data_IF_113861894126
#
_entry.id   IF_113861894126
#
_cell.length_a   1.000
_cell.length_b   1.000
_cell.length_c   1.000
_cell.angle_alpha   90.00
_cell.angle_beta   90.00
_cell.angle_gamma   90.00
#
_symmetry.space_group_name_H-M   'P 1'
#
loop_
_entity.id
_entity.type
_entity.pdbx_description
1 polymer ?
#
# COMPACT_ATOMS: atom_id res chain seq x y z
N UNK A 1 -57.98 -86.00 -55.22
CA UNK A 1 -59.26 -87.16 -54.86
C UNK A 1 -60.41 -87.01 -54.46
N UNK A 2 -61.20 -87.71 -53.97
CA UNK A 2 -62.77 -87.23 -53.81
C UNK A 2 -62.58 -86.45 -52.39
N UNK A 3 -63.80 -85.67 -51.89
CA UNK A 3 -65.10 -85.96 -51.86
C UNK A 3 -65.00 -86.65 -50.28
N UNK A 4 -65.99 -85.84 -49.21
CA UNK A 4 -67.25 -85.83 -49.40
C UNK A 4 -67.55 -84.69 -48.95
N UNK A 5 -68.78 -84.16 -49.27
CA UNK A 5 -69.69 -82.68 -48.66
C UNK A 5 -70.68 -83.22 -47.61
N UNK A 6 -71.06 -82.08 -46.65
CA UNK A 6 -72.04 -81.99 -45.88
C UNK A 6 -72.12 -80.47 -46.01
N UNK A 7 -73.62 -79.86 -45.51
CA UNK A 7 -74.16 -78.14 -45.82
C UNK A 7 -73.71 -77.79 -44.32
N UNK A 8 -74.15 -76.07 -44.32
CA UNK A 8 -74.61 -75.49 -43.19
C UNK A 8 -75.67 -75.98 -42.71
N UNK A 9 -76.08 -75.40 -41.55
CA UNK A 9 -76.58 -73.74 -41.25
C UNK A 9 -75.81 -73.26 -39.70
N UNK A 10 -76.42 -71.88 -40.02
CA UNK A 10 -75.74 -70.81 -39.08
C UNK A 10 -75.95 -71.47 -37.50
N UNK A 11 -74.88 -70.91 -36.35
CA UNK A 11 -75.86 -70.56 -35.29
C UNK A 11 -75.02 -70.01 -33.70
N UNK A 12 -73.60 -69.09 -34.33
CA UNK A 12 -72.77 -68.94 -33.37
C UNK A 12 -72.26 -67.48 -33.51
N UNK A 13 -72.48 -66.70 -34.41
CA UNK A 13 -72.78 -65.39 -34.42
C UNK A 13 -72.63 -64.48 -32.92
N UNK A 14 -73.06 -64.29 -31.54
CA UNK A 14 -73.50 -64.02 -30.42
C UNK A 14 -71.98 -64.05 -29.13
N UNK A 15 -71.80 -65.10 -29.26
CA UNK A 15 -70.36 -64.92 -28.60
C UNK A 15 -69.17 -64.80 -27.60
N UNK A 16 -68.98 -63.86 -29.71
CA UNK A 16 -67.61 -63.65 -29.78
C UNK A 16 -67.97 -61.81 -29.67
N UNK A 17 -69.03 -61.23 -29.61
CA UNK A 17 -69.55 -60.05 -29.40
C UNK A 17 -69.58 -59.72 -27.62
N UNK A 18 -69.85 -60.69 -26.59
CA UNK A 18 -69.62 -60.53 -25.39
C UNK A 18 -68.64 -60.80 -24.36
N UNK A 19 -67.71 -60.97 -24.97
CA UNK A 19 -66.08 -61.33 -24.88
C UNK A 19 -65.24 -59.94 -25.10
N UNK A 20 -65.96 -58.94 -26.05
CA UNK A 20 -65.11 -57.98 -26.77
C UNK A 20 -65.91 -56.69 -25.05
N UNK A 21 -67.17 -57.07 -24.89
CA UNK A 21 -67.75 -55.46 -23.69
C UNK A 21 -67.06 -55.91 -21.95
N UNK A 22 -66.42 -56.82 -22.14
CA UNK A 22 -65.36 -57.35 -20.78
C UNK A 22 -63.81 -57.14 -20.98
N UNK A 23 -63.49 -56.58 -21.52
CA UNK A 23 -62.46 -55.64 -21.80
C UNK A 23 -63.02 -54.49 -21.63
N UNK A 24 -63.49 -54.08 -20.63
CA UNK A 24 -63.37 -52.40 -20.10
C UNK A 24 -62.12 -51.68 -19.93
N UNK A 25 -61.96 -50.38 -20.65
CA UNK A 25 -60.50 -50.19 -20.19
C UNK A 25 -60.12 -50.34 -18.95
N UNK A 26 -58.80 -51.19 -18.87
CA UNK A 26 -57.95 -50.48 -17.74
C UNK A 26 -57.13 -49.72 -17.97
N UNK A 27 -57.73 -48.50 -17.84
CA UNK A 27 -57.28 -47.37 -17.78
C UNK A 27 -56.08 -47.24 -16.63
N UNK A 28 -54.67 -47.20 -16.76
CA UNK A 28 -53.75 -47.54 -15.48
C UNK A 28 -54.09 -46.01 -14.69
N UNK A 29 -53.88 -46.48 -13.56
CA UNK A 29 -54.31 -45.44 -12.74
C UNK A 29 -53.12 -43.99 -12.78
N UNK A 30 -53.85 -43.10 -14.02
CA UNK A 30 -52.83 -42.12 -13.70
C UNK A 30 -52.83 -41.22 -12.35
N UNK A 31 -51.17 -41.58 -11.94
CA UNK A 31 -50.74 -41.46 -10.52
C UNK A 31 -48.95 -40.63 -11.13
N UNK A 32 -48.79 -39.61 -10.21
CA UNK A 32 -47.18 -39.02 -10.33
C UNK A 32 -46.83 -40.48 -9.54
N UNK A 33 -45.52 -40.16 -9.45
CA UNK A 33 -44.39 -40.88 -8.67
C UNK A 33 -44.29 -39.85 -7.41
N UNK A 34 -43.63 -40.09 -7.08
CA UNK A 34 -43.20 -39.14 -6.10
C UNK A 34 -42.24 -37.85 -6.08
N UNK A 35 -42.56 -36.46 -5.65
CA UNK A 35 -42.03 -35.85 -6.40
C UNK A 35 -40.53 -35.76 -5.90
N UNK A 36 -39.23 -34.94 -6.53
CA UNK A 36 -38.04 -34.99 -6.45
C UNK A 36 -37.79 -34.41 -5.21
N UNK A 37 -36.68 -34.46 -4.12
CA UNK A 37 -36.40 -34.04 -3.50
C UNK A 37 -35.40 -32.48 -3.22
N UNK A 38 -36.66 -31.89 -2.68
CA UNK A 38 -35.75 -30.30 -2.52
C UNK A 38 -35.16 -30.15 -1.58
N UNK A 39 -33.57 -29.40 -2.02
CA UNK A 39 -32.78 -28.88 -1.03
C UNK A 39 -32.97 -27.94 0.02
N UNK A 40 -33.97 -26.89 -0.16
CA UNK A 40 -34.73 -25.88 0.60
C UNK A 40 -35.73 -26.49 1.11
N UNK A 41 -36.32 -27.63 0.56
CA UNK A 41 -37.71 -27.62 1.67
C UNK A 41 -38.08 -29.37 1.66
N UNK A 42 -38.63 -29.44 2.35
CA UNK A 42 -39.36 -30.95 2.19
C UNK A 42 -41.09 -31.16 2.37
N UNK A 43 -41.56 -32.27 1.69
CA UNK A 43 -43.03 -32.40 1.99
C UNK A 43 -43.62 -32.76 3.41
N UNK A 44 -44.65 -31.94 3.85
CA UNK A 44 -45.23 -31.95 5.13
C UNK A 44 -45.48 -33.71 5.56
N UNK A 45 -45.68 -33.92 6.48
CA UNK A 45 -45.47 -35.59 6.72
C UNK A 45 -46.55 -36.37 6.40
N UNK A 46 -47.90 -35.53 6.28
CA UNK A 46 -48.85 -36.32 5.59
C UNK A 46 -48.78 -37.24 4.37
N UNK A 47 -47.65 -36.65 3.16
CA UNK A 47 -47.33 -36.48 1.94
C UNK A 47 -46.05 -37.56 1.76
N UNK A 48 -45.30 -37.30 2.90
CA UNK A 48 -43.76 -38.37 3.00
C UNK A 48 -44.06 -39.83 2.63
N UNK A 49 -44.41 -40.31 2.68
CA UNK A 49 -44.19 -41.60 2.98
C UNK A 49 -45.31 -42.39 1.61
N UNK A 50 -45.82 -41.47 0.92
CA UNK A 50 -47.39 -42.17 0.05
C UNK A 50 -46.09 -42.39 -1.45
N UNK A 51 -46.05 -43.27 -2.16
CA UNK A 51 -45.26 -43.80 -3.25
C UNK A 51 -46.33 -43.86 -4.24
N UNK A 52 -47.20 -43.15 -4.71
CA UNK A 52 -48.04 -42.97 -5.97
C UNK A 52 -49.42 -41.49 -5.48
N UNK A 53 -49.61 -40.97 -6.20
CA UNK A 53 -50.30 -39.25 -6.24
C UNK A 53 -51.38 -39.69 -7.66
N UNK A 54 -52.57 -39.86 -7.62
CA UNK A 54 -53.31 -39.73 -8.40
C UNK A 54 -53.36 -38.17 -9.30
N UNK A 55 -53.40 -38.13 -10.20
CA UNK A 55 -54.22 -36.76 -10.92
C UNK A 55 -54.64 -36.14 -10.21
N UNK A 56 -54.35 -34.57 -10.87
CA UNK A 56 -54.81 -33.41 -9.46
C UNK A 56 -54.74 -33.53 -7.77
N UNK A 57 -53.98 -34.12 -7.62
CA UNK A 57 -53.77 -34.35 -6.01
C UNK A 57 -52.60 -33.24 -5.71
N UNK A 58 -52.48 -32.53 -4.70
CA UNK A 58 -52.01 -31.37 -4.72
C UNK A 58 -51.38 -31.83 -3.38
N UNK A 59 -49.71 -31.63 -2.98
CA UNK A 59 -48.60 -31.59 -1.80
C UNK A 59 -48.38 -30.59 -1.39
N UNK A 60 -48.29 -30.31 -0.47
CA UNK A 60 -47.70 -29.16 0.44
C UNK A 60 -46.10 -29.45 1.22
N UNK A 61 -45.72 -28.21 1.18
CA UNK A 61 -44.51 -28.61 1.30
C UNK A 61 -44.09 -27.57 2.84
N UNK A 62 -42.94 -27.85 3.42
CA UNK A 62 -42.61 -26.85 4.65
C UNK A 62 -41.40 -26.68 4.20
N UNK A 63 -40.23 -25.75 5.03
CA UNK A 63 -39.12 -24.84 4.40
C UNK A 63 -38.38 -25.66 5.13
N UNK A 64 -36.86 -26.56 4.89
CA UNK A 64 -36.30 -27.11 5.70
C UNK A 64 -35.52 -25.71 6.78
N UNK A 65 -34.63 -26.49 7.94
CA UNK A 65 -34.13 -26.19 8.93
C UNK A 65 -32.94 -25.30 8.05
N UNK A 66 -32.80 -23.52 8.58
CA UNK A 66 -31.83 -22.87 7.46
C UNK A 66 -32.20 -22.04 6.52
N UNK A 67 -33.70 -22.65 6.41
CA UNK A 67 -34.50 -21.81 5.10
C UNK A 67 -35.65 -21.16 5.38
N UNK A 68 -36.04 -19.86 5.04
CA UNK A 68 -37.47 -19.51 5.14
C UNK A 68 -38.91 -19.24 4.27
N UNK A 69 -39.92 -19.25 4.18
CA UNK A 69 -40.51 -18.72 3.12
C UNK A 69 -40.93 -17.85 2.55
N UNK A 70 -40.62 -17.89 1.11
CA UNK A 70 -40.76 -16.47 0.08
C UNK A 70 -42.31 -16.05 0.56
N UNK A 71 -42.69 -14.69 0.78
CA UNK A 71 -44.22 -14.28 0.75
C UNK A 71 -44.72 -14.25 -0.73
N UNK A 72 -45.70 -14.59 -0.35
CA UNK A 72 -46.82 -14.77 -1.94
C UNK A 72 -46.41 -15.75 -2.88
N UNK A 73 -45.51 -16.51 -2.56
CA UNK A 73 -45.32 -17.79 -3.22
C UNK A 73 -45.70 -18.74 -2.69
N UNK A 74 -46.42 -19.92 -3.70
CA UNK A 74 -46.90 -21.30 -3.08
C UNK A 74 -46.11 -22.13 -2.47
N UNK A 75 -46.59 -22.76 -1.43
CA UNK A 75 -45.68 -24.27 -0.97
C UNK A 75 -46.76 -25.44 -1.66
N UNK A 76 -47.65 -25.13 -2.53
CA UNK A 76 -48.40 -26.22 -2.89
C UNK A 76 -47.55 -26.78 -4.66
N UNK A 77 -47.43 -27.95 -4.55
CA UNK A 77 -47.35 -28.31 -6.05
C UNK A 77 -48.37 -29.56 -6.51
N UNK A 78 -49.32 -29.31 -7.75
CA UNK A 78 -49.93 -30.09 -7.79
C UNK A 78 -49.68 -31.35 -9.17
N UNK A 79 -49.98 -33.08 -9.26
CA UNK A 79 -50.03 -33.68 -10.63
C UNK A 79 -50.66 -33.53 -11.52
N UNK A 80 -50.38 -32.87 -12.45
CA UNK A 80 -51.21 -32.14 -13.58
C UNK A 80 -51.26 -33.78 -14.49
N UNK A 81 -52.10 -33.77 -15.16
CA UNK A 81 -52.84 -34.69 -16.61
C UNK A 81 -51.68 -35.28 -17.33
N UNK A 82 -50.45 -34.67 -17.47
CA UNK A 82 -49.19 -35.07 -17.78
C UNK A 82 -48.21 -35.86 -16.76
N UNK A 83 -49.02 -36.12 -16.35
CA UNK A 83 -47.90 -37.35 -15.09
C UNK A 83 -47.27 -36.17 -14.46
N UNK A 84 -46.81 -35.03 -14.83
CA UNK A 84 -46.08 -34.09 -13.90
C UNK A 84 -46.23 -33.54 -12.54
N UNK A 85 -45.57 -32.90 -11.79
CA UNK A 85 -45.61 -32.32 -10.98
C UNK A 85 -45.67 -30.49 -11.44
N UNK A 86 -46.49 -29.51 -11.19
CA UNK A 86 -46.59 -28.52 -11.46
C UNK A 86 -45.27 -27.90 -11.06
N UNK A 87 -44.65 -27.06 -12.10
CA UNK A 87 -43.37 -26.11 -11.93
C UNK A 87 -43.76 -25.03 -11.07
N UNK A 88 -42.86 -24.78 -10.45
CA UNK A 88 -42.91 -23.19 -9.17
C UNK A 88 -41.37 -23.06 -8.94
N UNK A 89 -41.09 -21.89 -8.93
CA UNK A 89 -39.97 -20.92 -8.62
C UNK A 89 -40.12 -21.16 -7.23
N UNK A 90 -38.67 -20.89 -6.67
CA UNK A 90 -37.99 -21.13 -5.37
C UNK A 90 -39.25 -20.63 -4.42
N UNK A 91 -39.73 -21.21 -3.51
CA UNK A 91 -40.60 -21.13 -2.53
C UNK A 91 -39.87 -20.69 -0.86
N UNK A 92 -38.73 -21.32 -0.82
CA UNK A 92 -38.24 -20.86 0.28
C UNK A 92 -36.59 -20.28 0.04
N UNK A 93 -36.30 -19.52 0.55
CA UNK A 93 -35.07 -18.69 0.68
C UNK A 93 -33.92 -19.54 1.61
N UNK A 94 -32.88 -19.12 1.62
CA UNK A 94 -32.09 -19.33 2.90
C UNK A 94 -32.29 -18.27 3.32
N UNK A 95 -32.23 -18.65 5.12
CA UNK A 95 -32.11 -17.69 5.76
C UNK A 95 -30.36 -16.77 5.80
N UNK A 96 -30.24 -15.88 6.13
CA UNK A 96 -29.23 -15.34 6.32
C UNK A 96 -28.51 -14.72 7.86
N UNK A 97 -27.66 -15.23 8.07
CA UNK A 97 -26.58 -14.90 9.27
C UNK A 97 -26.26 -13.49 8.93
N UNK A 98 -26.03 -12.81 10.02
CA UNK A 98 -25.18 -11.24 10.15
C UNK A 98 -24.09 -11.53 9.64
N UNK A 99 -23.13 -9.91 9.45
CA UNK A 99 -22.23 -9.97 9.17
C UNK A 99 -21.24 -10.19 10.54
N UNK A 100 -20.01 -11.24 10.27
CA UNK A 100 -19.43 -11.77 11.71
C UNK A 100 -18.67 -10.30 12.18
N UNK A 101 -18.70 -9.53 11.86
CA UNK A 101 -18.02 -8.85 12.76
C UNK A 101 -16.98 -8.03 12.07
N UNK A 102 -16.21 -7.25 12.45
CA UNK A 102 -14.60 -6.68 12.20
C UNK A 102 -13.67 -7.01 12.64
N UNK A 103 -12.11 -7.25 12.18
CA UNK A 103 -11.31 -7.90 12.24
C UNK A 103 -10.12 -6.70 12.85
N UNK A 104 -9.50 -6.60 13.83
CA UNK A 104 -8.72 -5.86 14.47
C UNK A 104 -7.19 -5.88 13.78
N UNK A 105 -6.40 -5.13 13.01
CA UNK A 105 -5.21 -5.68 12.55
C UNK A 105 -5.34 -6.78 11.53
N UNK A 106 -6.52 -7.22 11.17
CA UNK A 106 -6.96 -7.98 9.80
C UNK A 106 -7.87 -7.95 8.87
N UNK A 107 -8.61 -8.69 7.92
CA UNK A 107 -8.91 -9.08 6.53
C UNK A 107 -9.97 -10.00 7.09
N UNK A 108 -11.34 -9.65 7.13
CA UNK A 108 -12.50 -10.85 6.80
C UNK A 108 -13.18 -10.75 6.03
N UNK A 109 -13.36 -12.08 5.17
CA UNK A 109 -13.79 -12.26 3.82
C UNK A 109 -14.96 -12.95 3.80
N UNK A 110 -15.82 -12.69 3.55
CA UNK A 110 -17.04 -13.09 3.12
C UNK A 110 -17.61 -13.36 1.84
N UNK A 111 -18.01 -14.39 1.76
CA UNK A 111 -18.36 -15.15 0.61
C UNK A 111 -20.09 -14.82 0.17
N UNK A 112 -20.69 -14.98 1.23
CA UNK A 112 -22.15 -14.39 1.17
C UNK A 112 -22.70 -14.84 2.37
N UNK A 113 -23.68 -14.39 3.09
CA UNK A 113 -24.51 -14.66 4.52
C UNK A 113 -25.31 -15.50 4.75
N UNK A 114 -25.93 -16.36 3.35
CA UNK A 114 -26.95 -17.46 3.58
C UNK A 114 -26.47 -18.47 3.96
N UNK A 115 -27.22 -18.72 4.65
CA UNK A 115 -26.95 -20.86 5.54
C UNK A 115 -26.41 -21.28 4.67
N UNK A 116 -24.75 -21.84 5.07
CA UNK A 116 -24.00 -22.44 4.96
C UNK A 116 -22.95 -21.74 4.02
N UNK A 117 -22.78 -20.88 4.16
CA UNK A 117 -21.82 -19.81 3.78
C UNK A 117 -20.94 -19.82 4.98
N UNK A 118 -19.56 -19.63 4.53
CA UNK A 118 -18.66 -19.42 5.06
C UNK A 118 -17.74 -18.04 5.15
N UNK A 119 -17.06 -17.81 6.22
CA UNK A 119 -16.08 -17.02 6.39
C UNK A 119 -14.94 -17.45 6.85
N UNK A 120 -14.07 -16.51 6.13
CA UNK A 120 -12.23 -17.45 6.76
C UNK A 120 -11.73 -15.36 6.83
N UNK A 121 -10.65 -15.53 7.84
CA UNK A 121 -10.12 -14.55 8.35
C UNK A 121 -8.20 -14.59 7.75
N UNK A 122 -8.07 -13.31 7.87
CA UNK A 122 -6.52 -13.22 8.03
C UNK A 122 -5.77 -11.98 8.50
N UNK A 123 -4.69 -11.86 8.87
CA UNK A 123 -4.17 -10.67 9.93
C UNK A 123 -3.09 -10.19 9.00
N UNK A 124 -2.70 -8.66 9.28
CA UNK A 124 -2.00 -8.33 8.44
C UNK A 124 -0.65 -8.64 8.52
N UNK A 125 -0.05 -7.61 7.87
CA UNK A 125 1.80 -7.99 8.19
C UNK A 125 2.12 -7.74 9.53
N UNK A 126 2.59 -8.71 10.35
CA UNK A 126 3.17 -8.97 11.70
C UNK A 126 2.43 -9.18 12.80
N UNK A 127 0.78 -9.97 12.59
CA UNK A 127 0.30 -9.91 13.19
C UNK A 127 0.00 -11.72 12.89
N UNK A 128 -0.54 -12.64 13.73
CA UNK A 128 -0.86 -13.77 13.89
C UNK A 128 -2.20 -13.95 13.93
N UNK A 129 -3.33 -15.29 13.78
CA UNK A 129 -4.56 -15.59 14.13
C UNK A 129 -4.62 -15.65 14.83
N UNK A 130 -5.30 -15.85 16.22
CA UNK A 130 -5.41 -16.37 17.65
C UNK A 130 -7.44 -16.47 17.62
N UNK A 131 -7.22 -18.02 17.37
CA UNK A 131 -8.86 -18.23 17.24
C UNK A 131 -9.01 -19.05 15.72
N UNK A 132 -10.07 -19.55 15.39
CA UNK A 132 -10.10 -20.38 14.32
C UNK A 132 -10.39 -19.02 13.23
N UNK A 133 -9.23 -19.69 12.19
CA UNK A 133 -9.52 -18.88 11.15
C UNK A 133 -10.73 -18.61 10.01
N UNK A 134 -11.70 -19.35 10.56
CA UNK A 134 -12.83 -20.18 9.63
C UNK A 134 -14.22 -20.53 10.21
N UNK A 135 -15.56 -19.64 9.81
CA UNK A 135 -16.47 -20.11 10.48
C UNK A 135 -17.65 -20.03 9.21
N UNK A 136 -18.64 -20.98 9.73
CA UNK A 136 -19.27 -21.52 9.20
C UNK A 136 -20.87 -21.10 8.99
N UNK A 137 -22.14 -20.63 8.78
CA UNK A 137 -23.59 -20.09 9.05
C UNK A 137 -24.33 -21.03 9.38
N UNK A 138 -24.49 -21.53 10.51
CA UNK A 138 -25.00 -22.76 10.64
C UNK A 138 -26.50 -22.50 11.23
N UNK A 139 -27.25 -23.50 11.29
CA UNK A 139 -28.57 -23.96 11.96
C UNK A 139 -28.64 -23.71 13.88
N UNK A 140 -28.92 -21.99 14.08
CA UNK A 140 -28.92 -22.16 15.63
C UNK A 140 -30.24 -21.50 16.46
N UNK A 141 -30.74 -22.40 17.57
CA UNK A 141 -32.02 -21.76 18.17
C UNK A 141 -33.13 -21.00 17.19
N UNK A 142 -33.63 -22.45 16.33
CA UNK A 142 -34.55 -22.22 15.19
C UNK A 142 -34.13 -20.93 14.53
N UNK A 143 -33.34 -20.36 13.74
CA UNK A 143 -33.22 -19.17 13.33
C UNK A 143 -31.55 -19.88 12.41
N UNK A 144 -30.49 -18.88 11.95
CA UNK A 144 -28.91 -19.24 11.51
C UNK A 144 -28.17 -17.92 12.18
N UNK A 145 -27.22 -18.52 12.44
CA UNK A 145 -25.87 -17.67 12.99
C UNK A 145 -24.87 -18.76 12.84
N UNK A 146 -23.37 -18.24 12.84
CA UNK A 146 -21.99 -18.44 12.92
C UNK A 146 -22.12 -19.64 13.74
N UNK A 147 -21.01 -20.32 13.68
CA UNK A 147 -20.88 -21.75 14.97
C UNK A 147 -19.84 -21.05 15.59
N UNK A 148 -18.38 -20.31 14.98
CA UNK A 148 -17.88 -19.71 16.07
C UNK A 148 -17.74 -18.11 16.46
N UNK A 149 -17.03 -17.51 16.51
CA UNK A 149 -16.43 -16.18 16.76
C UNK A 149 -15.28 -15.42 16.30
N UNK A 150 -15.65 -13.77 15.59
CA UNK A 150 -14.00 -13.92 15.04
C UNK A 150 -13.23 -13.63 15.95
N UNK A 151 -12.29 -14.14 15.41
CA UNK A 151 -11.06 -14.36 15.98
C UNK A 151 -10.04 -13.19 16.28
N UNK A 152 -9.10 -13.18 16.98
CA UNK A 152 -8.33 -12.00 17.42
C UNK A 152 -6.74 -12.25 16.26
N UNK A 153 -6.38 -10.77 16.06
CA UNK A 153 -4.91 -10.82 15.47
C UNK A 153 -3.96 -9.98 16.84
N UNK A 154 -2.93 -11.14 16.89
CA UNK A 154 -2.47 -10.78 17.83
C UNK A 154 -0.41 -10.16 17.33
N UNK A 155 -0.02 -9.69 17.60
CA UNK A 155 1.26 -8.98 17.48
C UNK A 155 2.23 -10.31 17.06
N UNK A 156 3.11 -10.76 16.29
CA UNK A 156 4.02 -12.08 16.13
C UNK A 156 5.20 -11.71 17.04
N UNK A 157 5.42 -12.21 18.30
CA UNK A 157 6.50 -12.33 19.38
C UNK A 157 7.90 -13.05 18.88
N UNK A 158 8.83 -12.10 19.04
CA UNK A 158 10.12 -12.55 19.12
C UNK A 158 10.70 -13.09 20.21
N UNK A 159 11.66 -13.75 19.89
CA UNK A 159 12.65 -14.45 21.66
C UNK A 159 13.29 -12.90 22.43
N UNK A 160 13.05 -13.37 23.35
CA UNK A 160 13.84 -12.48 24.10
C UNK A 160 15.33 -11.81 23.37
N UNK A 161 15.59 -10.42 23.93
CA UNK A 161 17.09 -9.84 22.81
C UNK A 161 18.12 -11.10 23.65
N UNK A 162 18.99 -11.19 22.57
CA UNK A 162 20.10 -11.71 22.73
C UNK A 162 20.82 -10.84 23.77
N UNK A 163 21.60 -11.46 25.04
CA UNK A 163 22.42 -11.03 26.11
C UNK A 163 23.68 -11.08 25.96
N UNK A 164 24.28 -9.19 25.83
CA UNK A 164 25.92 -8.67 25.39
C UNK A 164 26.48 -8.88 26.67
N UNK A 165 28.30 -9.48 26.36
CA UNK A 165 29.31 -9.48 27.33
C UNK A 165 29.25 -7.51 27.83
N UNK A 166 29.84 -7.45 28.80
CA UNK A 166 29.93 -6.24 29.37
C UNK A 166 28.96 -5.24 28.93
N UNK A 167 27.38 -5.27 28.79
CA UNK A 167 26.84 -4.20 28.41
C UNK A 167 25.13 -5.15 28.81
N UNK A 168 23.90 -4.00 28.44
CA UNK A 168 22.39 -4.62 28.61
C UNK A 168 21.55 -4.12 27.81
N UNK A 169 20.38 -4.32 27.61
CA UNK A 169 19.71 -3.62 26.81
C UNK A 169 18.31 -3.17 27.61
N UNK A 170 17.58 -2.05 26.80
CA UNK A 170 16.51 -1.66 27.43
C UNK A 170 15.28 -2.75 27.43
N UNK A 171 14.99 -2.99 28.21
CA UNK A 171 13.81 -4.40 28.90
C UNK A 171 12.63 -3.51 28.05
N UNK A 172 11.71 -4.47 27.69
CA UNK A 172 10.26 -4.40 27.28
C UNK A 172 9.75 -5.19 27.89
N UNK A 173 7.92 -4.49 28.11
CA UNK A 173 6.95 -5.46 28.78
C UNK A 173 6.90 -7.34 27.99
N UNK A 174 6.90 -6.86 26.56
CA UNK A 174 6.67 -7.99 25.81
C UNK A 174 7.69 -7.30 24.33
N UNK A 175 8.13 -8.83 23.79
CA UNK A 175 9.00 -8.25 22.62
C UNK A 175 8.20 -9.26 21.18
N UNK A 176 8.03 -7.98 20.65
CA UNK A 176 7.02 -8.65 19.69
C UNK A 176 7.28 -7.74 18.21
N UNK A 177 6.66 -8.04 17.25
CA UNK A 177 6.59 -7.27 16.13
C UNK A 177 6.50 -5.78 16.32
N UNK A 178 8.12 -5.14 15.84
CA UNK A 178 8.34 -3.65 15.91
C UNK A 178 8.95 -3.05 17.18
N UNK A 179 8.61 -4.02 17.77
CA UNK A 179 9.35 -3.55 19.04
C UNK A 179 10.79 -3.39 19.43
N UNK A 180 11.22 -2.84 18.99
CA UNK A 180 12.95 -1.91 19.57
C UNK A 180 13.33 -1.79 20.89
N UNK A 181 14.42 -2.71 20.67
CA UNK A 181 15.23 -2.68 22.35
C UNK A 181 16.73 -2.26 21.72
N UNK A 182 17.39 -1.31 22.52
CA UNK A 182 18.67 -0.30 22.34
C UNK A 182 19.50 -0.73 23.60
N UNK A 183 21.07 -1.49 23.31
CA UNK A 183 21.98 -1.77 23.86
C UNK A 183 22.93 -0.69 24.55
N UNK A 184 23.81 -0.81 25.87
CA UNK A 184 24.43 -0.41 26.32
C UNK A 184 25.28 -0.70 26.82
N UNK A 185 26.57 -0.22 26.91
CA UNK A 185 27.75 -1.05 27.73
C UNK A 185 27.69 -0.58 29.48
N UNK A 186 27.86 -1.73 30.33
CA UNK A 186 28.18 -1.10 31.42
C UNK A 186 29.61 0.04 31.85
N UNK A 187 29.32 0.72 32.73
CA UNK A 187 30.09 1.46 33.00
C UNK A 187 31.53 0.80 33.56
N UNK A 188 32.83 1.28 33.04
CA UNK A 188 34.10 0.36 33.51
C UNK A 188 34.54 1.12 35.06
N UNK A 189 35.28 -0.54 35.58
CA UNK A 189 35.90 -0.08 37.19
C UNK A 189 36.62 1.18 37.24
N UNK A 190 36.79 1.77 38.38
CA UNK A 190 37.69 2.98 38.45
C UNK A 190 39.42 2.88 38.14
N UNK A 191 39.72 3.33 36.96
CA UNK A 191 41.07 2.52 36.39
C UNK A 191 41.23 1.64 35.42
N UNK A 192 40.31 0.98 34.62
CA UNK A 192 39.90 0.11 33.47
C UNK A 192 39.59 1.40 32.59
N UNK A 193 39.94 0.75 31.13
CA UNK A 193 39.52 1.57 30.07
C UNK A 193 37.99 1.36 29.95
N UNK A 194 37.09 2.31 29.33
CA UNK A 194 35.99 2.02 28.90
C UNK A 194 35.82 1.38 27.99
N UNK A 195 34.45 0.62 28.11
CA UNK A 195 33.94 -0.35 26.99
C UNK A 195 33.34 0.95 25.49
N UNK A 196 33.75 0.36 24.51
CA UNK A 196 33.29 1.28 23.44
C UNK A 196 31.83 0.36 22.95
N UNK A 197 30.96 0.70 22.32
CA UNK A 197 30.08 -0.10 21.58
C UNK A 197 30.15 -0.21 19.95
N UNK A 198 30.27 -1.34 19.75
CA UNK A 198 30.75 -1.67 18.33
C UNK A 198 29.85 -2.40 17.62
N UNK A 199 29.13 -1.76 16.38
CA UNK A 199 27.99 -2.49 15.87
C UNK A 199 26.86 -1.44 15.84
N UNK A 200 25.38 -1.81 15.27
CA UNK A 200 24.42 -1.31 15.57
C UNK A 200 24.24 -0.85 17.11
N UNK A 201 23.94 -0.23 17.47
CA UNK A 201 23.68 0.37 18.81
C UNK A 201 22.18 -0.56 19.69
N UNK A 202 20.70 -0.66 18.21
CA UNK A 202 19.41 -0.79 18.93
C UNK A 202 19.35 -1.98 17.46
N UNK A 203 18.38 -2.99 17.53
CA UNK A 203 17.42 -4.05 16.94
C UNK A 203 15.97 -3.76 17.18
N UNK A 204 15.09 -4.13 16.19
CA UNK A 204 14.09 -4.30 16.52
C UNK A 204 13.05 -5.49 15.77
N UNK A 205 12.37 -6.06 16.54
CA UNK A 205 11.66 -7.40 16.26
C UNK A 205 11.42 -7.26 14.74
N UNK A 206 11.31 -8.16 13.85
CA UNK A 206 10.56 -8.19 12.06
C UNK A 206 10.15 -9.64 12.27
N UNK A 207 9.79 -9.88 10.72
CA UNK A 207 9.80 -11.17 10.59
C UNK A 207 10.79 -11.56 9.57
N UNK A 208 11.17 -13.06 9.55
CA UNK A 208 11.28 -14.20 8.85
C UNK A 208 10.43 -14.30 7.14
N UNK A 209 11.29 -14.83 6.61
CA UNK A 209 10.48 -15.89 5.13
C UNK A 209 8.96 -16.48 5.38
N UNK A 210 9.14 -17.33 6.94
CA UNK A 210 8.30 -17.77 7.71
C UNK A 210 7.44 -17.46 8.03
N UNK A 211 7.66 -15.67 8.38
CA UNK A 211 7.32 -15.15 8.69
C UNK A 211 7.30 -15.16 10.89
N UNK A 212 8.21 -15.87 11.35
CA UNK A 212 8.20 -15.66 12.36
C UNK A 212 8.80 -14.50 12.87
N UNK A 213 8.86 -14.17 14.05
CA UNK A 213 9.39 -13.51 14.93
C UNK A 213 10.92 -13.50 15.20
N UNK A 214 11.89 -12.52 14.38
CA UNK A 214 13.24 -12.76 14.23
C UNK A 214 13.76 -11.13 14.64
N UNK A 215 15.09 -11.21 14.92
CA UNK A 215 15.58 -9.52 15.31
C UNK A 215 16.35 -9.17 14.30
N UNK A 216 15.93 -7.83 13.89
CA UNK A 216 16.86 -7.26 12.80
C UNK A 216 17.72 -7.35 12.19
N UNK A 217 18.68 -8.05 12.97
CA UNK A 217 20.27 -8.10 12.89
C UNK A 217 21.07 -8.96 14.06
N UNK A 218 22.43 -8.95 14.43
CA UNK A 218 23.14 -9.20 15.36
C UNK A 218 23.17 -8.34 16.28
N UNK A 219 23.36 -8.60 17.74
CA UNK A 219 23.97 -7.90 19.02
C UNK A 219 24.92 -6.53 18.80
N UNK A 220 25.29 -6.03 18.77
CA UNK A 220 26.55 -5.01 19.39
C UNK A 220 27.27 -5.43 20.06
N UNK A 221 28.51 -5.14 20.33
CA UNK A 221 29.71 -5.72 20.98
C UNK A 221 30.24 -4.59 22.04
N UNK A 222 30.30 -4.92 23.68
CA UNK A 222 30.86 -4.06 23.93
C UNK A 222 32.26 -4.40 24.63
N UNK A 223 33.07 -4.02 24.29
CA UNK A 223 34.67 -4.13 23.84
C UNK A 223 35.32 -2.93 24.00
N UNK A 224 36.48 -3.03 24.94
CA UNK A 224 37.07 -1.83 25.18
C UNK A 224 38.43 -1.75 23.21
N UNK A 225 37.97 -0.77 23.06
CA UNK A 225 38.84 -0.03 22.01
C UNK A 225 39.70 0.74 22.43
N UNK A 226 41.15 1.21 21.94
CA UNK A 226 41.62 2.21 22.24
C UNK A 226 42.93 2.45 21.46
N UNK A 227 42.63 2.96 20.38
CA UNK A 227 44.11 3.27 19.83
C UNK A 227 44.78 4.14 19.99
N UNK A 228 46.26 4.03 19.43
CA UNK A 228 46.97 4.83 19.74
C UNK A 228 47.18 6.46 19.91
N UNK A 229 47.89 7.31 20.59
CA UNK A 229 47.34 9.16 19.63
C UNK A 229 48.09 8.98 19.14
N UNK A 230 47.71 9.31 17.50
CA UNK A 230 48.37 9.09 16.23
C UNK A 230 49.32 10.39 16.78
N UNK A 231 50.52 10.34 15.82
CA UNK A 231 51.47 11.23 15.29
C UNK A 231 51.69 11.52 14.20
N UNK A 232 51.77 12.01 13.43
CA UNK A 232 52.64 13.14 11.99
C UNK A 232 53.57 13.85 12.50
N UNK A 233 54.81 13.53 11.48
CA UNK A 233 56.13 14.35 11.32
C UNK A 233 55.63 15.47 10.49
N UNK A 234 56.44 16.69 10.88
CA UNK A 234 55.70 18.17 10.12
C UNK A 234 54.50 18.33 9.88
N UNK A 235 53.41 17.81 11.03
CA UNK A 235 52.09 18.28 11.33
C UNK A 235 51.78 18.08 12.29
N UNK A 236 50.94 19.09 12.48
CA UNK A 236 49.87 19.24 13.91
C UNK A 236 48.65 18.72 13.85
N UNK A 237 48.03 18.41 14.88
CA UNK A 237 46.54 17.76 15.15
C UNK A 237 45.85 18.90 15.31
N UNK A 238 44.89 19.27 14.48
CA UNK A 238 43.61 20.47 14.56
C UNK A 238 42.29 20.50 15.16
N UNK A 239 41.40 18.93 15.34
CA UNK A 239 40.39 18.85 15.88
C UNK A 239 41.12 16.91 16.78
N UNK A 240 39.47 17.01 17.67
CA UNK A 240 39.79 15.76 18.28
C UNK A 240 40.76 15.69 19.50
N UNK A 241 41.53 16.43 19.78
CA UNK A 241 42.27 16.67 20.68
C UNK A 241 41.06 15.63 22.14
N UNK A 242 42.28 14.84 22.92
CA UNK A 242 41.81 13.60 23.96
C UNK A 242 42.75 12.85 24.65
N UNK A 243 42.53 12.39 25.82
CA UNK A 243 43.79 11.42 26.56
C UNK A 243 43.55 10.01 25.92
N UNK A 244 42.24 9.74 25.25
CA UNK A 244 42.13 8.58 25.09
C UNK A 244 41.14 8.79 23.51
N UNK A 245 41.50 6.97 22.76
CA UNK A 245 40.77 7.30 21.61
C UNK A 245 40.02 6.15 21.48
N UNK A 246 38.78 5.95 21.72
CA UNK A 246 37.83 4.70 21.78
C UNK A 246 36.93 4.69 20.27
N UNK A 247 36.33 3.60 19.88
CA UNK A 247 35.90 3.48 18.39
C UNK A 247 34.89 4.74 17.93
N UNK A 248 35.11 4.68 16.86
CA UNK A 248 34.76 6.06 16.24
C UNK A 248 34.88 7.65 16.59
N UNK A 249 36.12 7.57 17.36
CA UNK A 249 36.75 8.47 17.82
C UNK A 249 37.34 9.02 16.51
N UNK A 250 37.25 10.61 15.80
CA UNK A 250 38.26 10.55 15.08
C UNK A 250 39.06 12.05 15.05
N UNK A 251 40.10 12.17 14.46
CA UNK A 251 41.38 13.13 14.36
C UNK A 251 41.71 13.72 12.75
N UNK A 252 41.25 14.92 12.88
CA UNK A 252 42.16 15.59 11.89
C UNK A 252 43.28 16.49 12.36
N UNK A 253 44.16 16.25 10.94
CA UNK A 253 45.49 16.98 10.50
C UNK A 253 45.45 18.06 9.64
N UNK A 254 46.43 18.90 9.95
CA UNK A 254 47.00 19.85 9.02
C UNK A 254 48.58 19.94 9.31
N UNK A 255 49.42 19.77 7.72
CA UNK A 255 50.94 20.09 7.84
C UNK A 255 51.38 21.39 8.17
N UNK A 256 52.39 21.41 8.75
CA UNK A 256 52.98 22.48 9.49
C UNK A 256 54.06 23.10 7.28
N UNK A 257 53.95 24.94 8.31
CA UNK A 257 54.30 25.34 6.61
C UNK A 257 55.79 25.08 6.02
N UNK A 258 55.61 24.93 4.38
CA UNK A 258 56.81 24.07 3.85
C UNK A 258 56.14 22.81 3.49
N UNK A 259 55.49 22.44 4.43
CA UNK A 259 55.11 20.73 3.62
C UNK A 259 53.48 20.78 3.09
N UNK A 260 53.31 19.47 2.60
CA UNK A 260 51.95 18.87 2.11
C UNK A 260 51.66 17.89 2.60
N UNK A 261 50.23 17.51 2.12
CA UNK A 261 50.06 16.22 3.50
C UNK A 261 49.59 15.15 2.00
N UNK A 262 50.09 13.80 2.59
CA UNK A 262 50.05 12.58 1.79
C UNK A 262 48.81 11.83 2.82
N UNK A 263 47.98 11.55 2.11
CA UNK A 263 46.64 10.58 2.68
C UNK A 263 45.59 11.62 2.95
N UNK A 264 45.05 11.19 3.78
CA UNK A 264 43.43 12.13 4.33
C UNK A 264 43.70 12.27 5.52
N UNK A 265 43.36 13.69 6.01
CA UNK A 265 43.59 14.77 6.98
C UNK A 265 42.97 14.36 8.01
N UNK A 266 41.39 13.56 7.63
CA UNK A 266 41.15 12.90 8.84
C UNK A 266 40.90 11.36 9.33
N UNK A 267 41.07 11.15 10.25
CA UNK A 267 41.12 9.20 10.59
C UNK A 267 40.61 8.70 11.57
N UNK A 268 39.91 7.39 11.48
CA UNK A 268 38.88 7.29 12.96
C UNK A 268 39.50 6.13 13.47
N UNK A 269 38.89 6.18 14.49
CA UNK A 269 39.28 4.40 15.30
C UNK A 269 38.45 4.06 15.40
N UNK A 270 38.97 2.79 14.55
CA UNK A 270 38.78 1.35 14.23
C UNK A 270 38.20 0.18 15.96
N UNK A 271 37.56 -0.73 15.02
CA UNK A 271 37.19 -1.66 15.88
C UNK A 271 37.77 -2.99 16.67
N UNK A 272 38.92 -2.88 15.67
CA UNK A 272 40.66 -3.50 16.05
C UNK A 272 41.78 -2.49 16.04
N UNK A 273 41.52 -1.72 17.27
CA UNK A 273 42.51 -0.44 17.86
C UNK A 273 43.41 -0.04 16.54
N UNK A 274 43.10 -0.40 15.29
CA UNK A 274 43.87 0.88 14.30
C UNK A 274 43.23 1.99 13.66
N UNK A 275 43.76 2.79 12.99
CA UNK A 275 43.28 3.95 12.57
C UNK A 275 43.61 3.96 11.78
N UNK A 276 41.91 4.16 10.71
CA UNK A 276 41.76 3.75 9.36
C UNK A 276 40.93 5.47 9.03
N UNK A 277 41.27 5.82 7.58
CA UNK A 277 41.99 5.58 7.35
C UNK A 277 43.17 5.68 7.79
N UNK A 278 44.68 5.15 7.24
CA UNK A 278 45.86 4.90 7.93
C UNK A 278 46.26 6.76 8.25
N UNK A 279 47.24 6.79 9.17
CA UNK A 279 47.64 8.50 9.58
C UNK A 279 48.11 9.23 8.25
N UNK A 280 48.04 10.26 8.01
CA UNK A 280 49.12 11.27 6.90
C UNK A 280 49.83 11.25 6.93
N UNK A 281 50.93 11.37 6.04
CA UNK A 281 52.40 12.13 5.77
C UNK A 281 52.28 13.29 5.70
N UNK A 282 53.34 14.01 6.33
CA UNK A 282 53.83 15.32 5.46
C UNK A 282 55.14 15.78 5.23
N UNK A 283 55.01 15.81 3.82
CA UNK A 283 55.91 16.19 3.27
C UNK A 283 56.78 17.03 2.25
N UNK A 284 58.32 17.19 2.16
CA UNK A 284 58.81 18.50 2.10
C UNK A 284 58.48 19.53 0.89
N UNK A 285 58.17 20.57 0.91
CA UNK A 285 57.79 21.07 -0.99
C UNK A 285 58.97 21.43 -1.44
N UNK A 286 59.02 20.41 -2.56
CA UNK A 286 60.14 20.94 -3.82
C UNK A 286 59.95 21.11 -4.78
N UNK A 287 60.89 22.17 -6.01
CA UNK A 287 60.26 22.68 -6.88
C UNK A 287 59.91 21.47 -7.66
N UNK A 288 59.92 20.30 -7.71
CA UNK A 288 59.76 19.43 -8.71
C UNK A 288 57.98 18.70 -8.44
N UNK A 289 57.88 18.89 -6.95
CA UNK A 289 56.62 18.05 -6.28
C UNK A 289 55.49 18.70 -6.11
N UNK A 290 54.40 17.47 -6.07
CA UNK A 290 53.01 17.84 -5.56
C UNK A 290 52.38 17.25 -4.90
N UNK A 291 51.74 17.60 -3.89
CA UNK A 291 50.74 16.04 -3.34
C UNK A 291 49.39 16.56 -3.47
N UNK A 292 48.67 15.19 -3.50
CA UNK A 292 47.14 15.27 -3.65
C UNK A 292 46.52 16.62 -3.65
N UNK A 293 45.93 17.04 -4.95
CA UNK A 293 45.08 18.30 -5.13
C UNK A 293 43.59 18.39 -3.94
N UNK A 294 43.80 19.27 -3.20
CA UNK A 294 42.51 19.38 -2.15
C UNK A 294 40.98 20.01 -2.79
N UNK A 295 40.15 19.02 -3.17
CA UNK A 295 38.91 19.44 -3.77
C UNK A 295 38.08 18.90 -2.81
N UNK A 296 37.07 19.53 -2.91
CA UNK A 296 35.64 19.37 -1.79
C UNK A 296 34.21 18.51 -3.44
N UNK A 297 33.90 18.20 -2.66
CA UNK A 297 32.62 17.29 -3.04
C UNK A 297 33.36 16.47 -4.65
N UNK A 298 34.59 15.54 -4.67
CA UNK A 298 35.00 15.40 -5.84
C UNK A 298 36.16 13.96 -5.34
N UNK A 299 36.73 13.99 -6.01
CA UNK A 299 37.70 13.05 -6.61
C UNK A 299 38.76 13.01 -7.18
N UNK A 300 40.04 12.43 -6.75
CA UNK A 300 41.32 12.45 -7.87
C UNK A 300 41.34 11.33 -8.20
N UNK A 301 41.98 11.31 -9.92
CA UNK A 301 41.87 10.04 -10.49
C UNK A 301 43.09 10.44 -11.61
N UNK A 302 44.41 9.55 -11.14
CA UNK A 302 44.66 8.42 -10.24
C UNK A 302 45.17 9.33 -8.99
N UNK A 303 44.33 8.66 -7.73
CA UNK A 303 44.74 9.06 -6.38
C UNK A 303 46.45 8.57 -6.10
N UNK A 304 47.26 9.07 -6.40
CA UNK A 304 48.82 8.87 -5.73
C UNK A 304 49.17 9.19 -4.60
N UNK A 305 50.37 9.27 -3.92
CA UNK A 305 50.94 10.07 -2.91
C UNK A 305 51.80 11.14 -3.01
N UNK A 306 52.15 11.32 -4.35
CA UNK A 306 52.91 12.01 -5.14
C UNK A 306 52.71 12.15 -6.33
N UNK A 307 52.94 13.26 -7.08
CA UNK A 307 52.90 13.98 -8.32
C UNK A 307 54.86 14.72 -8.61
N UNK A 308 54.87 14.40 -9.86
CA UNK A 308 56.09 15.41 -10.33
C UNK A 308 55.16 16.67 -11.50
N UNK A 309 56.24 17.30 -10.87
CA UNK A 309 55.87 18.85 -12.08
C UNK A 309 55.47 18.06 -13.93
N UNK A 310 54.66 18.68 -14.01
CA UNK A 310 54.39 17.69 -15.46
C UNK A 310 52.98 16.62 -15.06
N UNK A 311 53.01 15.83 -14.12
CA UNK A 311 52.09 14.85 -14.38
C UNK A 311 50.72 15.39 -14.01
N UNK A 312 49.55 15.02 -14.89
CA UNK A 312 48.66 15.17 -14.43
C UNK A 312 47.25 14.70 -13.99
N UNK A 313 46.56 14.91 -13.62
CA UNK A 313 44.98 14.09 -12.77
C UNK A 313 43.81 14.56 -13.38
N UNK A 314 42.83 14.22 -13.15
CA UNK A 314 41.79 13.97 -13.37
C UNK A 314 40.82 14.36 -11.89
N UNK A 315 40.01 15.79 -11.88
CA UNK A 315 39.39 15.92 -10.72
C UNK A 315 38.34 15.36 -11.15
N UNK A 316 37.39 14.55 -10.66
CA UNK A 316 35.71 14.41 -11.10
C UNK A 316 35.00 14.41 -9.98
N UNK A 317 34.19 15.63 -10.03
CA UNK A 317 32.58 15.38 -9.02
C UNK A 317 31.98 14.79 -8.45
N UNK A 318 31.48 14.42 -7.31
CA UNK A 318 30.33 13.46 -7.01
C UNK A 318 29.41 13.53 -8.02
N UNK A 319 28.39 12.66 -7.65
CA UNK A 319 26.98 12.79 -8.33
C UNK A 319 26.20 14.36 -7.55
N UNK A 320 25.44 14.71 -8.56
CA UNK A 320 24.94 15.95 -8.52
C UNK A 320 25.84 17.19 -8.12
N UNK A 321 26.95 17.45 -8.41
CA UNK A 321 27.85 18.20 -8.24
C UNK A 321 28.36 18.44 -9.46
N UNK A 322 29.13 19.49 -9.96
CA UNK A 322 29.61 20.42 -11.05
C UNK A 322 30.71 21.21 -11.10
N UNK A 323 31.56 21.36 -11.80
CA UNK A 323 32.69 22.41 -11.59
C UNK A 323 31.94 23.76 -11.65
N UNK A 324 32.71 25.04 -11.71
CA UNK A 324 31.89 26.46 -11.83
C UNK A 324 31.63 26.69 -13.39
N UNK A 325 32.33 25.76 -14.76
CA UNK A 325 31.73 25.68 -15.45
C UNK A 325 30.81 25.19 -16.24
N UNK A 326 30.06 23.84 -15.67
CA UNK A 326 29.15 22.69 -15.83
C UNK A 326 29.66 21.52 -15.75
N UNK A 327 31.06 21.40 -16.13
CA UNK A 327 32.00 20.05 -16.28
C UNK A 327 32.08 19.34 -15.06
N UNK A 328 31.55 18.17 -15.60
CA UNK A 328 31.95 16.70 -14.54
C UNK A 328 33.36 16.76 -14.10
N UNK A 329 34.27 16.36 -15.00
CA UNK A 329 35.48 16.30 -14.67
C UNK A 329 36.47 17.40 -15.93
N UNK A 330 37.61 17.61 -14.66
CA UNK A 330 38.26 18.93 -15.11
C UNK A 330 39.67 18.10 -15.25
N UNK A 331 40.68 18.49 -15.73
CA UNK A 331 42.03 17.90 -15.72
C UNK A 331 42.98 19.00 -15.45
N UNK A 332 44.24 18.94 -13.97
CA UNK A 332 45.16 19.46 -13.33
C UNK A 332 46.26 18.92 -14.07
N UNK A 333 47.42 19.78 -13.66
CA UNK A 333 48.42 19.63 -14.03
C UNK A 333 49.28 20.06 -12.76
N UNK A 334 50.21 19.18 -11.96
CA UNK A 334 51.53 19.67 -11.02
C UNK A 334 52.19 20.72 -11.91
N UNK A 335 52.34 22.29 -10.96
CA UNK A 335 53.34 22.86 -11.25
C UNK A 335 54.71 23.15 -10.92
N UNK A 336 54.74 22.14 -9.71
CA UNK A 336 55.80 22.30 -8.51
C UNK A 336 55.29 23.11 -7.87
N UNK A 337 56.31 23.04 -6.70
CA UNK A 337 55.84 23.57 -5.07
C UNK A 337 54.80 23.34 -4.49
N UNK A 338 53.94 22.29 -4.82
CA UNK A 338 52.34 22.18 -4.65
C UNK A 338 51.60 22.43 -5.07
N UNK A 339 51.89 23.66 -6.18
CA UNK A 339 51.08 24.30 -7.23
C UNK A 339 50.15 23.52 -8.07
N UNK A 340 49.22 23.37 -8.42
CA UNK A 340 48.21 22.61 -9.22
C UNK A 340 47.59 24.25 -10.64
N UNK A 341 47.79 23.64 -11.99
CA UNK A 341 47.47 24.87 -12.73
C UNK A 341 45.58 25.29 -12.85
N UNK A 342 44.94 24.30 -12.39
CA UNK A 342 43.65 25.12 -12.32
C UNK A 342 42.87 24.04 -11.45
N UNK A 343 43.35 23.69 -9.85
CA UNK A 343 42.17 23.93 -9.19
C UNK A 343 41.21 24.42 -9.05
N UNK A 344 40.11 23.87 -8.89
CA UNK A 344 38.63 24.25 -8.55
C UNK A 344 37.74 23.15 -7.58
N UNK A 345 36.64 23.62 -6.94
CA UNK A 345 35.78 23.01 -6.06
C UNK A 345 34.70 22.61 -6.84
N UNK A 346 34.07 21.91 -6.74
CA UNK A 346 33.18 20.98 -7.45
C UNK A 346 32.07 22.06 -6.63
N UNK A 347 31.18 22.70 -7.52
CA UNK A 347 29.66 23.58 -6.93
C UNK A 347 28.92 22.20 -7.09
N UNK A 348 28.67 21.70 -5.82
CA UNK A 348 27.18 21.10 -5.68
C UNK A 348 25.76 22.12 -5.88
N UNK A 349 25.19 21.72 -7.02
CA UNK A 349 23.52 22.69 -6.89
C UNK A 349 23.43 22.92 -5.48
N UNK A 350 22.59 23.19 -5.03
CA UNK A 350 21.88 23.37 -3.48
C UNK A 350 20.54 22.25 -4.28
N UNK A 351 20.86 20.76 -4.02
CA UNK A 351 20.13 20.24 -3.60
C UNK A 351 18.72 20.57 -2.98
N UNK A 352 17.85 20.64 -3.68
CA UNK A 352 16.22 21.37 -3.19
C UNK A 352 16.49 19.85 -2.53
N UNK A 353 16.97 19.31 -1.03
CA UNK A 353 16.82 18.31 -1.44
C UNK A 353 16.21 16.82 -1.71
N UNK A 354 16.54 16.51 -2.26
CA UNK A 354 15.51 15.03 -2.90
C UNK A 354 15.26 13.78 -1.94
N UNK A 355 16.06 14.42 -0.94
CA UNK A 355 15.76 13.08 0.11
C UNK A 355 14.52 14.08 1.43
N UNK A 356 14.38 15.39 1.08
CA UNK A 356 13.29 16.53 1.81
C UNK A 356 11.92 16.46 1.32
N UNK A 357 10.71 16.06 2.07
CA UNK A 357 9.40 15.74 1.28
C UNK A 357 8.73 17.27 0.65
N UNK A 358 8.56 16.50 -0.31
CA UNK A 358 7.55 17.72 -1.10
C UNK A 358 6.12 18.00 -0.71
N UNK A 359 5.36 18.52 -0.11
CA UNK A 359 4.11 18.51 0.01
C UNK A 359 3.48 19.52 -0.04
N UNK A 360 3.00 18.86 -1.14
CA UNK A 360 1.58 20.03 -2.10
C UNK A 360 0.77 20.80 -1.11
N UNK A 361 0.99 22.15 -0.99
CA UNK A 361 -0.04 22.77 0.40
C UNK A 361 0.38 22.49 1.48
N UNK A 362 1.49 21.92 2.21
CA UNK A 362 1.58 21.98 3.06
C UNK A 362 3.47 21.70 3.31
N UNK A 363 3.98 22.47 4.54
CA UNK A 363 5.53 21.83 4.79
C UNK A 363 5.91 21.34 6.44
N UNK A 364 7.32 21.20 6.73
CA UNK A 364 7.61 20.34 7.64
C UNK A 364 7.94 21.68 8.52
N UNK A 365 7.89 20.99 9.68
CA UNK A 365 7.31 22.32 11.11
C UNK A 365 8.31 21.68 12.17
N UNK A 366 8.89 20.47 12.48
CA UNK A 366 9.91 19.67 12.94
C UNK A 366 10.93 18.58 11.89
N UNK A 367 12.23 18.30 12.77
CA UNK A 367 13.08 17.53 12.31
C UNK A 367 13.56 18.23 10.64
N UNK A 368 13.41 19.23 10.08
CA UNK A 368 13.92 19.65 8.72
C UNK A 368 15.58 19.63 8.61
N UNK A 369 16.21 18.83 8.39
CA UNK A 369 17.55 19.00 7.66
C UNK A 369 17.50 19.53 6.56
N UNK A 370 19.20 19.84 6.02
CA UNK A 370 19.99 19.77 4.76
C UNK A 370 19.78 18.39 3.84
N UNK A 371 20.55 17.53 4.97
CA UNK A 371 20.19 16.12 4.68
C UNK A 371 19.63 15.23 5.61
N UNK A 372 19.14 13.86 5.40
CA UNK A 372 18.43 12.90 6.10
C UNK A 372 19.28 11.35 5.81
N UNK A 373 19.68 11.23 7.25
CA UNK A 373 20.58 9.99 7.58
C UNK A 373 19.14 9.05 7.40
N UNK A 374 19.38 7.61 7.52
CA UNK A 374 18.02 6.08 7.51
C UNK A 374 17.54 6.80 9.08
N UNK A 375 16.55 6.69 9.33
CA UNK A 375 15.57 6.56 10.70
C UNK A 375 15.62 8.52 11.16
N UNK A 376 16.48 9.43 10.32
CA UNK A 376 15.69 10.69 10.71
C UNK A 376 14.10 10.82 10.04
N UNK A 377 13.34 11.69 11.24
CA UNK A 377 12.02 11.76 10.88
C UNK A 377 11.45 13.02 11.30
N UNK A 378 10.69 13.39 10.07
CA UNK A 378 10.29 14.98 9.95
C UNK A 378 8.74 14.74 10.86
N UNK A 379 8.08 16.16 10.85
CA UNK A 379 6.60 16.10 11.19
C UNK A 379 6.20 17.51 9.93
N UNK A 380 4.93 16.85 10.02
CA UNK A 380 4.28 17.57 8.71
C UNK A 380 2.96 18.25 9.11
N UNK A 381 2.97 19.98 8.37
CA UNK A 381 1.76 20.70 8.56
C UNK A 381 0.99 21.18 7.61
N UNK A 382 -0.12 21.07 6.86
CA UNK A 382 -0.80 21.45 6.18
C UNK A 382 -1.28 23.19 6.44
N UNK A 383 -1.04 23.64 5.22
CA UNK A 383 -1.45 25.10 4.90
C UNK A 383 -2.99 25.35 5.66
N UNK A 384 -3.29 26.61 6.20
CA UNK A 384 -4.57 27.37 6.76
C UNK A 384 -5.56 26.65 5.37
N UNK A 385 -6.55 26.10 5.69
CA UNK A 385 -7.40 25.92 4.73
C UNK A 385 -7.96 24.26 4.21
N UNK A 386 -6.27 23.58 4.86
CA UNK A 386 -6.21 22.13 4.24
C UNK A 386 -6.08 21.37 5.65
N UNK A 387 -6.39 19.76 5.35
CA UNK A 387 -6.25 18.62 6.17
C UNK A 387 -5.54 17.77 5.66
N UNK A 388 -4.74 17.07 6.44
CA UNK A 388 -3.55 16.38 6.23
C UNK A 388 -3.93 14.95 6.23
N UNK A 389 -3.89 14.34 5.26
CA UNK A 389 -3.94 13.03 4.59
C UNK A 389 -3.01 12.31 4.83
N UNK A 390 -3.21 11.02 5.17
CA UNK A 390 -1.45 10.06 5.50
C UNK A 390 -1.00 10.53 7.01
N UNK A 391 0.47 9.67 7.54
CA UNK A 391 0.92 10.08 8.82
C UNK A 391 1.48 11.49 8.38
N UNK A 392 1.68 12.27 9.78
CA UNK A 392 1.77 13.86 9.91
C UNK A 392 3.51 13.48 10.49
N UNK A 393 3.93 12.57 10.39
CA UNK A 393 5.26 12.17 11.25
C UNK A 393 5.99 10.73 10.13
N UNK A 394 6.56 11.39 9.57
CA UNK A 394 7.27 10.41 8.17
C UNK A 394 8.59 10.21 9.13
N UNK A 395 9.42 9.10 8.21
CA UNK A 395 11.25 8.68 8.35
C UNK A 395 11.58 8.12 7.63
N UNK A 396 13.22 8.47 7.60
CA UNK A 396 13.73 8.47 6.11
C UNK A 396 14.27 7.13 5.50
N UNK A 397 14.37 6.49 5.10
CA UNK A 397 14.93 4.91 5.17
C UNK A 397 15.66 5.17 4.02
N UNK A 398 16.34 5.95 3.09
CA UNK A 398 17.15 6.20 2.04
C UNK A 398 16.77 5.93 0.71
N UNK A 399 17.92 6.46 -0.01
CA UNK A 399 17.42 6.73 -1.79
C UNK A 399 15.86 7.55 -1.93
N UNK A 400 15.83 8.64 -0.97
CA UNK A 400 14.75 9.60 -1.13
C UNK A 400 13.61 8.63 -0.79
N UNK A 401 13.46 7.85 -0.19
CA UNK A 401 12.12 6.84 0.20
C UNK A 401 11.85 7.40 1.64
N UNK A 402 10.85 7.51 1.90
CA UNK A 402 10.28 8.10 3.44
C UNK A 402 8.89 6.87 3.77
N UNK A 403 8.94 6.45 5.21
CA UNK A 403 8.00 5.57 5.57
C UNK A 403 7.65 6.18 6.94
N UNK A 404 5.89 6.28 7.01
CA UNK A 404 5.15 5.93 5.65
C UNK A 404 5.52 7.07 4.44
N UNK A 405 5.05 6.63 3.76
CA UNK A 405 5.08 7.56 2.30
C UNK A 405 4.44 8.83 2.81
N UNK A 406 4.89 10.27 1.69
CA UNK A 406 4.86 11.65 1.65
C UNK A 406 3.38 11.75 2.34
N UNK A 407 2.49 13.15 3.64
CA UNK A 407 1.65 12.53 3.44
C UNK A 407 0.92 13.74 2.55
N UNK A 408 -0.15 13.38 2.13
CA UNK A 408 -1.15 14.93 1.05
C UNK A 408 -2.09 15.81 1.74
N UNK A 409 -1.96 17.13 1.70
CA UNK A 409 -2.55 18.49 1.88
C UNK A 409 -4.12 18.52 1.02
N UNK A 410 -5.12 18.08 1.22
CA UNK A 410 -6.39 18.11 0.47
C UNK A 410 -6.94 19.26 1.01
N UNK A 411 -7.81 19.98 0.07
CA UNK A 411 -8.72 21.27 0.60
C UNK A 411 -9.54 20.61 1.97
N UNK A 412 -10.21 21.19 2.88
CA UNK A 412 -11.03 21.28 3.49
C UNK A 412 -12.14 21.20 2.80
N UNK A 413 -13.08 19.98 3.79
CA UNK A 413 -14.37 19.36 3.01
C UNK A 413 -15.06 21.35 3.59
N UNK A 414 -14.82 21.59 4.54
CA UNK A 414 -15.52 22.43 5.28
C UNK A 414 -15.73 23.77 4.61
N UNK A 415 -13.93 24.33 3.75
CA UNK A 415 -13.69 24.97 2.71
C UNK A 415 -14.72 25.41 1.73
N UNK A 416 -14.12 23.89 0.83
CA UNK A 416 -15.29 23.48 -0.06
C UNK A 416 -16.58 24.14 0.00
N UNK A 417 -17.41 23.29 0.83
CA UNK A 417 -18.69 23.71 1.45
C UNK A 417 -18.68 24.93 1.62
N UNK A 418 -18.20 25.77 2.33
CA UNK A 418 -18.34 26.93 1.99
C UNK A 418 -17.87 28.00 0.41
N UNK A 419 -17.50 27.88 -0.67
CA UNK A 419 -17.29 27.97 -1.82
C UNK A 419 -18.46 27.56 -2.51
N UNK A 420 -18.53 26.41 -1.98
CA UNK A 420 -20.24 25.94 -3.16
C UNK A 420 -21.37 27.13 -2.43
N UNK A 421 -21.65 27.28 -1.32
CA UNK A 421 -22.52 27.83 -0.78
C UNK A 421 -22.48 29.52 -1.25
N UNK A 422 -21.40 30.04 -1.35
CA UNK A 422 -21.12 31.48 -1.68
C UNK A 422 -21.04 31.59 -3.08
N UNK A 423 -20.53 30.23 -3.98
CA UNK A 423 -20.85 30.40 -5.44
C UNK A 423 -22.38 30.11 -6.22
N UNK A 424 -23.06 29.45 -5.15
CA UNK A 424 -24.74 29.51 -4.91
C UNK A 424 -24.95 30.76 -4.54
N UNK A 425 -25.07 31.47 -3.88
CA UNK A 425 -25.17 32.75 -3.56
C UNK A 425 -24.98 33.88 -4.98
N UNK A 426 -23.87 34.01 -4.76
CA UNK A 426 -23.61 34.88 -5.69
C UNK A 426 -24.39 34.78 -7.40
N UNK A 427 -24.67 33.31 -7.76
CA UNK A 427 -25.64 33.15 -8.56
C UNK A 427 -26.70 33.73 -8.46
N UNK A 428 -27.55 33.16 -7.46
CA UNK A 428 -28.40 34.09 -6.91
C UNK A 428 -28.56 35.26 -7.13
N UNK A 429 -27.63 35.73 -6.41
CA UNK A 429 -27.77 37.14 -6.63
C UNK A 429 -27.68 37.62 -7.86
N UNK A 430 -27.21 37.32 -8.73
CA UNK A 430 -26.84 37.57 -10.32
C UNK A 430 -28.18 37.41 -10.65
N UNK A 431 -28.76 36.12 -10.66
CA UNK A 431 -30.18 36.16 -11.24
C UNK A 431 -31.16 36.83 -10.59
N UNK A 432 -30.74 37.48 -9.19
CA UNK A 432 -31.83 38.45 -9.13
C UNK A 432 -31.45 39.77 -9.36
N UNK A 433 -30.62 39.81 -9.70
CA UNK A 433 -29.93 41.46 -10.94
C UNK A 433 -30.68 41.07 -12.00
N UNK A 434 -30.52 39.81 -12.59
CA UNK A 434 -31.61 40.12 -14.05
C UNK A 434 -32.53 39.97 -13.62
N UNK A 435 -33.14 39.27 -12.75
CA UNK A 435 -34.60 39.53 -12.77
C UNK A 435 -35.33 40.88 -12.23
N UNK A 436 -34.57 41.48 -11.62
CA UNK A 436 -34.96 43.28 -11.30
C UNK A 436 -34.29 44.23 -12.80
N UNK A 437 -33.07 43.74 -13.02
CA UNK A 437 -33.48 44.09 -14.39
C UNK A 437 -34.85 44.21 -15.05
N UNK A 438 -34.86 42.71 -15.77
CA UNK A 438 -35.95 42.48 -16.51
C UNK A 438 -37.53 43.13 -16.19
N UNK A 439 -37.61 42.68 -15.14
CA UNK A 439 -38.80 43.46 -14.52
C UNK A 439 -39.17 45.21 -13.97
N UNK A 440 -37.92 45.78 -13.78
CA UNK A 440 -37.53 46.97 -14.35
C UNK A 440 -37.99 47.48 -15.67
N UNK A 441 -37.69 46.73 -16.33
CA UNK A 441 -38.44 46.99 -18.03
C UNK A 441 -39.46 46.49 -18.53
N UNK A 442 -40.75 46.26 -17.06
CA UNK A 442 -41.97 45.83 -17.85
C UNK A 442 -42.60 47.11 -18.30
N UNK A 443 -42.88 47.41 -19.77
CA UNK A 443 -43.25 48.20 -20.00
C UNK A 443 -43.45 48.03 -21.61
N UNK A 444 -43.95 47.20 -22.41
CA UNK A 444 -44.89 47.12 -23.27
C UNK A 444 -45.15 45.51 -23.83
N UNK A 445 -46.50 45.25 -24.83
CA UNK A 445 -46.28 44.00 -24.71
C UNK A 445 -45.87 43.92 -26.84
N UNK A 446 -45.19 43.08 -27.41
CA UNK A 446 -45.63 42.67 -28.62
C UNK A 446 -46.44 42.41 -29.19
N UNK A 447 -47.26 43.63 -30.11
CA UNK A 447 -48.18 43.71 -30.91
C UNK A 447 -48.10 44.25 -32.35
N UNK A 448 -48.23 43.56 -33.66
CA UNK A 448 -48.23 44.37 -34.72
C UNK A 448 -47.40 45.63 -35.11
N UNK A 449 -46.74 44.94 -36.11
CA UNK A 449 -46.67 45.27 -37.12
C UNK A 449 -45.46 44.44 -38.22
N UNK A 450 -46.20 43.63 -39.49
CA UNK A 450 -45.87 43.18 -40.38
C UNK A 450 -45.58 43.97 -41.58
N UNK A 451 -45.07 43.65 -42.56
CA UNK A 451 -44.58 44.13 -43.60
C UNK A 451 -43.35 45.36 -43.85
N UNK A 452 -42.59 44.70 -44.41
CA UNK A 452 -41.60 45.42 -45.25
C UNK A 452 -40.64 44.77 -45.64
N UNK A 453 -40.70 43.27 -46.57
CA UNK A 453 -40.19 42.41 -47.37
C UNK A 453 -40.45 43.30 -48.84
N UNK A 454 -39.35 42.72 -50.00
CA UNK A 454 -39.83 43.49 -50.94
C UNK A 454 -39.94 44.72 -51.81
N UNK A 455 -39.02 45.55 -51.78
CA UNK A 455 -38.97 46.50 -53.08
C UNK A 455 -37.31 46.49 -53.49
N UNK A 456 -37.48 45.93 -54.69
CA UNK A 456 -36.02 46.45 -55.48
C UNK A 456 -34.68 45.62 -54.74
N UNK A 457 -33.60 45.45 -55.66
CA UNK A 457 -33.06 44.72 -56.71
C UNK A 457 -33.50 45.77 -58.06
N UNK A 458 -31.91 46.63 -58.51
CA UNK A 458 -31.62 46.61 -59.15
C UNK A 458 -30.57 48.30 -59.42
N UNK A 459 -29.19 47.49 -59.46
CA UNK A 459 -28.16 48.77 -59.93
C UNK A 459 -27.91 49.82 -58.79
N UNK A 460 -26.91 50.10 -58.53
CA UNK A 460 -25.38 50.50 -59.39
C UNK A 460 -24.01 50.15 -58.25
N UNK A 461 -22.89 49.56 -58.54
CA UNK A 461 -22.28 49.59 -59.28
C UNK A 461 -21.39 50.99 -58.89
N UNK A 462 -19.58 50.90 -58.82
CA UNK A 462 -18.91 51.60 -59.11
C UNK A 462 -18.53 52.29 -57.77
N UNK A 463 -16.88 51.51 -57.45
CA UNK A 463 -15.64 52.13 -57.05
C UNK A 463 -15.44 53.14 -55.93
N UNK A 464 -14.64 53.22 -54.80
CA UNK A 464 -13.35 53.82 -54.48
C UNK A 464 -12.38 53.34 -54.38
N UNK A 465 -11.11 53.52 -54.53
CA UNK A 465 -9.64 53.36 -54.44
C UNK A 465 -8.87 54.96 -54.33
N UNK A 466 -7.59 54.62 -53.78
CA UNK A 466 -6.83 55.45 -53.84
C UNK A 466 -7.16 56.14 -51.93
N UNK A 467 -6.16 56.92 -50.94
CA UNK A 467 -5.07 56.65 -50.96
C UNK A 467 -4.44 56.51 -49.37
N UNK A 468 -3.38 56.39 -49.10
CA UNK A 468 -1.68 57.45 -49.28
C UNK A 468 -0.87 56.11 -48.58
N UNK A 469 0.26 55.79 -49.60
CA UNK A 469 1.94 55.87 -48.87
C UNK A 469 1.74 54.82 -47.73
#
# INVERSE_FOLDING_TARGET
MGTVSVSCPAGLGLLLLVMVVLLGEARAEERCMPPERLQYAELTESFSTMQSFPVGTTVTYVCRPGYMRIPGKSLNRTCGEDLRWSQTEEFCAARRCTHPGELENGIVHVTDLTFGSEATFSCHTGFRIRGNSEITCVVKNKGVDWDGVVPFCERVPCEPPPTIANGYYTEAAEYVYQTTVTYKCNDALKGEDPYSLVGTPSIFCTLDEDLNGVWSGPPPQCKVVKCENPKVQNGKKVTGFGPLYSYGHSVAFECDPGYFMIGQDVITCQENNTWYPPKPTCEEITEDRCGAPKISHGQVIPLQSEYRSGESVRLRCNPHCAFPDGAEEITVTCQGQNTWSSVQNCACKPVHSDSSPVISHGRVIYGQKPEYSVGDSVTIECYAGYTLHGSDRIVYMGEGKWSPEVPTCHLSAYVIAIICVITVVLVFLAAFWVYKKFFSQGGLCPDQLNSKEQRQERAAKTDCVTDVT
#
